data_IF_817961046391
#
_entry.id   IF_817961046391
#
_cell.length_a   1.000
_cell.length_b   1.000
_cell.length_c   1.000
_cell.angle_alpha   90.00
_cell.angle_beta   90.00
_cell.angle_gamma   90.00
#
_symmetry.space_group_name_H-M   'P 1'
#
loop_
_entity.id
_entity.type
_entity.pdbx_description
1 polymer ?
#
# COMPACT_ATOMS: atom_id res chain seq x y z
N UNK A 1 -0.52 -33.98 53.24
CA UNK A 1 -0.80 -32.53 52.57
C UNK A 1 -0.02 -32.98 50.98
N UNK A 2 -0.72 -32.94 50.30
CA UNK A 2 -0.52 -32.78 48.38
C UNK A 2 -0.87 -31.83 48.32
N UNK A 3 0.14 -30.94 47.94
CA UNK A 3 -0.07 -29.55 47.19
C UNK A 3 0.13 -29.75 45.60
N UNK A 4 -1.52 -29.62 44.93
CA UNK A 4 -1.18 -29.87 43.12
C UNK A 4 -1.12 -28.94 42.90
N UNK A 5 0.13 -28.72 42.12
CA UNK A 5 0.81 -27.37 41.52
C UNK A 5 -0.24 -27.65 40.27
N UNK A 6 -1.43 -27.06 40.02
CA UNK A 6 -1.93 -26.80 38.56
C UNK A 6 -0.87 -25.57 37.51
N UNK A 7 -0.08 -26.11 36.95
CA UNK A 7 0.14 -25.01 35.65
C UNK A 7 -0.87 -24.47 35.13
N UNK A 8 -0.99 -23.56 35.51
CA UNK A 8 -1.94 -22.67 34.17
C UNK A 8 -0.76 -22.75 33.06
N UNK A 9 -1.55 -23.03 31.86
CA UNK A 9 -0.75 -23.21 30.68
C UNK A 9 -1.39 -21.76 30.16
N UNK A 10 -0.57 -20.51 30.24
CA UNK A 10 -0.88 -19.55 29.25
C UNK A 10 -0.59 -19.51 27.95
N UNK A 11 -1.64 -20.30 27.36
CA UNK A 11 -1.75 -19.81 26.03
C UNK A 11 -1.67 -18.81 25.43
N UNK A 12 -0.64 -18.12 25.11
CA UNK A 12 -0.44 -16.54 24.20
C UNK A 12 -0.98 -16.78 22.79
N UNK A 13 -2.06 -16.51 22.87
CA UNK A 13 -2.69 -16.50 21.02
C UNK A 13 -1.78 -15.12 20.43
N UNK A 14 -0.44 -15.64 19.84
CA UNK A 14 0.07 -14.63 19.08
C UNK A 14 -1.09 -14.44 18.13
N UNK A 15 -1.77 -13.57 17.95
CA UNK A 15 -2.66 -12.98 16.87
C UNK A 15 -1.64 -12.51 15.97
N UNK A 16 -1.80 -13.68 14.57
CA UNK A 16 -0.54 -12.85 13.02
C UNK A 16 -1.84 -12.34 12.78
N UNK A 17 -1.23 -10.63 12.93
CA UNK A 17 -1.74 -9.66 12.24
C UNK A 17 -1.01 -9.66 10.91
N UNK A 18 -2.58 -10.26 9.99
CA UNK A 18 -2.11 -10.04 8.39
C UNK A 18 -2.64 -8.63 8.14
N UNK A 19 -1.99 -8.56 6.95
CA UNK A 19 -2.18 -6.89 6.60
C UNK A 19 -3.41 -6.36 6.65
N UNK A 20 -3.85 -5.55 7.31
CA UNK A 20 -5.08 -4.97 7.31
C UNK A 20 -5.06 -3.85 6.24
N UNK A 21 -5.78 -4.25 4.99
CA UNK A 21 -5.83 -3.31 4.02
C UNK A 21 -6.78 -2.83 3.72
N UNK A 22 -7.50 -2.45 5.07
CA UNK A 22 -8.01 -0.98 5.41
C UNK A 22 -7.58 -0.27 5.96
N UNK A 23 -6.54 -0.17 6.52
CA UNK A 23 -5.51 1.01 7.11
C UNK A 23 -4.75 1.08 5.58
N UNK A 24 -4.48 0.42 4.59
CA UNK A 24 -4.00 1.30 3.44
C UNK A 24 -4.62 1.86 2.67
N UNK A 25 -5.86 1.28 2.77
CA UNK A 25 -6.65 2.61 1.90
C UNK A 25 -6.85 3.44 3.05
N UNK A 26 -7.19 3.30 4.02
CA UNK A 26 -7.09 4.81 5.10
C UNK A 26 -5.97 5.80 4.98
N UNK A 27 -4.54 5.27 4.27
CA UNK A 27 -3.36 5.93 4.13
C UNK A 27 -3.66 6.07 3.00
N UNK A 28 -4.06 5.89 1.42
CA UNK A 28 -4.58 6.24 0.22
C UNK A 28 -5.00 7.67 0.54
N UNK A 29 -6.44 7.50 0.92
CA UNK A 29 -7.29 8.90 1.30
C UNK A 29 -6.59 9.87 2.18
N UNK A 30 -5.73 9.74 3.27
CA UNK A 30 -5.08 10.23 4.20
C UNK A 30 -4.01 11.43 3.42
N UNK A 31 -2.91 10.46 2.25
CA UNK A 31 -2.22 11.11 1.79
C UNK A 31 -2.99 12.25 0.22
N UNK A 32 -3.60 12.16 0.22
CA UNK A 32 -4.83 13.06 -0.98
C UNK A 32 -4.74 12.30 -2.18
N UNK A 33 -4.39 10.76 -1.97
CA UNK A 33 -4.17 10.49 -3.79
C UNK A 33 -5.26 10.29 -4.61
N UNK A 34 -6.59 10.18 -3.99
CA UNK A 34 -7.87 10.43 -4.62
C UNK A 34 -8.21 11.68 -5.34
N UNK A 35 -7.40 12.55 -4.91
CA UNK A 35 -7.26 13.63 -5.75
C UNK A 35 -7.00 13.68 -7.39
N UNK A 36 -6.18 12.80 -7.40
CA UNK A 36 -5.92 12.63 -8.70
C UNK A 36 -5.59 11.25 -9.11
N UNK A 37 -6.21 10.33 -8.62
CA UNK A 37 -6.68 8.57 -8.59
C UNK A 37 -7.68 7.71 -8.01
N UNK A 38 -8.04 7.48 -9.10
CA UNK A 38 -9.20 6.21 -8.66
C UNK A 38 -9.08 5.03 -8.37
N UNK A 39 -9.76 3.73 -7.92
CA UNK A 39 -9.56 3.00 -7.89
C UNK A 39 -9.88 1.42 -9.43
N UNK A 40 -10.89 2.13 -10.20
CA UNK A 40 -11.21 1.96 -11.15
C UNK A 40 -11.42 2.64 -12.46
N UNK A 41 -11.65 3.71 -12.04
CA UNK A 41 -11.76 4.65 -12.66
C UNK A 41 -10.64 5.96 -13.30
N UNK A 42 -10.00 6.41 -14.70
CA UNK A 42 -8.99 7.09 -14.96
C UNK A 42 -9.67 8.45 -14.49
N UNK A 43 -9.11 9.02 -14.01
CA UNK A 43 -9.27 10.80 -13.23
C UNK A 43 -8.03 11.47 -13.96
N UNK A 44 -7.31 12.32 -13.60
CA UNK A 44 -6.09 12.93 -13.81
C UNK A 44 -5.25 11.93 -13.87
N UNK A 45 -4.79 11.15 -12.80
CA UNK A 45 -3.80 10.27 -13.47
C UNK A 45 -4.65 8.80 -13.51
N UNK A 46 -3.93 7.47 -13.64
CA UNK A 46 -4.31 6.29 -14.02
C UNK A 46 -4.94 5.36 -13.25
N UNK A 47 -6.03 4.75 -12.89
CA UNK A 47 -6.43 4.01 -11.97
C UNK A 47 -5.44 2.96 -11.43
N UNK A 48 -5.57 2.84 -10.23
CA UNK A 48 -5.24 1.66 -9.54
C UNK A 48 -5.17 0.57 -10.25
N UNK A 49 -6.20 -0.43 -10.53
CA UNK A 49 -6.34 -1.21 -11.51
C UNK A 49 -5.76 -1.60 -12.57
N UNK A 50 -5.73 -0.53 -13.09
CA UNK A 50 -4.35 -0.53 -14.29
C UNK A 50 -2.94 -0.38 -14.30
N UNK A 51 -2.51 0.70 -12.80
CA UNK A 51 -1.41 0.56 -12.53
C UNK A 51 -0.99 -0.87 -11.84
N UNK A 52 -1.65 -1.91 -11.12
CA UNK A 52 -1.34 -2.92 -11.10
C UNK A 52 -1.19 -4.21 -12.29
N UNK A 53 -2.10 -3.91 -12.99
CA UNK A 53 -1.93 -4.70 -13.96
C UNK A 53 -0.43 -4.07 -14.99
N UNK A 54 -0.52 -2.77 -14.77
CA UNK A 54 0.93 -2.76 -16.19
C UNK A 54 2.24 -3.43 -15.64
N UNK A 55 2.46 -3.68 -13.94
CA UNK A 55 3.46 -4.15 -12.89
C UNK A 55 3.46 -5.21 -12.24
N UNK A 56 2.44 -6.11 -12.55
CA UNK A 56 1.99 -7.15 -12.21
C UNK A 56 3.37 -8.22 -12.39
N UNK A 57 4.28 -7.73 -13.54
CA UNK A 57 5.16 -8.97 -13.95
C UNK A 57 6.58 -8.44 -13.43
N UNK A 58 6.92 -7.05 -12.90
CA UNK A 58 7.80 -6.28 -12.97
C UNK A 58 8.25 -6.80 -11.48
N UNK A 59 9.89 -7.06 -11.72
CA UNK A 59 10.34 -7.24 -10.00
C UNK A 59 10.68 -6.25 -9.31
N UNK A 60 10.77 -5.97 -8.54
CA UNK A 60 10.82 -4.93 -7.74
C UNK A 60 9.60 -3.65 -8.09
N UNK A 61 8.38 -4.38 -8.31
CA UNK A 61 7.37 -3.16 -8.61
C UNK A 61 6.91 -2.61 -7.66
N UNK A 62 6.77 -2.94 -6.09
CA UNK A 62 6.81 -2.34 -5.15
C UNK A 62 7.63 -0.89 -4.74
N UNK A 63 9.05 -1.53 -4.78
CA UNK A 63 9.96 -0.64 -4.58
C UNK A 63 10.46 0.75 -6.03
N UNK A 64 9.80 0.78 -7.31
CA UNK A 64 9.54 1.24 -8.38
C UNK A 64 8.46 2.22 -7.88
N UNK A 65 7.32 2.17 -7.73
CA UNK A 65 6.19 2.03 -7.42
C UNK A 65 5.95 3.44 -6.26
N UNK A 66 7.36 3.09 -5.11
CA UNK A 66 7.28 3.69 -3.68
C UNK A 66 8.02 4.89 -4.57
N UNK A 67 9.13 4.27 -4.89
CA UNK A 67 9.87 5.99 -5.77
C UNK A 67 9.42 6.96 -6.30
N UNK A 68 8.16 6.24 -7.13
CA UNK A 68 7.75 6.86 -8.47
C UNK A 68 6.25 8.33 -7.42
N UNK A 69 5.65 7.60 -6.75
CA UNK A 69 4.99 8.34 -5.40
C UNK A 69 5.76 9.19 -4.87
N UNK A 70 6.83 9.02 -3.91
CA UNK A 70 7.72 10.38 -3.33
C UNK A 70 8.25 11.25 -4.59
N UNK A 71 8.68 11.20 -5.84
CA UNK A 71 9.64 11.95 -6.69
C UNK A 71 8.86 12.05 -7.81
N UNK A 72 7.23 11.31 -8.28
CA UNK A 72 7.22 11.95 -8.81
C UNK A 72 7.18 11.29 -10.26
N UNK A 73 6.49 11.75 -11.56
CA UNK A 73 7.26 11.39 -12.63
C UNK A 73 5.92 11.94 -13.65
N UNK A 74 6.47 11.92 -15.08
CA UNK A 74 5.41 12.06 -16.29
C UNK A 74 5.91 10.98 -17.19
N UNK A 75 4.93 11.08 -18.41
CA UNK A 75 5.33 10.25 -19.79
C UNK A 75 5.05 8.56 -19.92
N UNK A 76 4.54 7.73 -18.95
CA UNK A 76 4.97 6.51 -18.32
C UNK A 76 2.95 6.54 -18.83
N UNK A 77 2.29 7.50 -18.08
CA UNK A 77 0.89 6.98 -18.51
C UNK A 77 0.24 8.67 -19.49
N UNK A 78 1.37 9.34 -19.93
CA UNK A 78 0.70 10.44 -21.09
C UNK A 78 1.79 11.44 -20.28
N UNK A 79 1.33 12.82 -20.97
CA UNK A 79 1.80 13.98 -20.73
C UNK A 79 1.46 14.38 -19.29
N UNK A 80 0.33 13.79 -18.71
CA UNK A 80 0.67 14.44 -17.36
C UNK A 80 1.34 14.39 -16.30
N UNK A 81 1.69 15.24 -15.34
CA UNK A 81 2.49 15.12 -14.29
C UNK A 81 2.10 15.05 -12.93
N UNK A 82 2.77 13.28 -12.72
CA UNK A 82 2.37 13.24 -11.24
C UNK A 82 3.59 14.51 -10.34
N UNK A 83 2.98 14.75 -9.35
CA UNK A 83 3.91 16.06 -8.68
C UNK A 83 4.35 15.08 -7.31
N UNK A 84 5.90 15.02 -6.94
CA UNK A 84 6.10 14.78 -6.01
C UNK A 84 5.40 14.85 -4.95
N UNK A 85 5.38 13.35 -3.94
CA UNK A 85 4.41 13.65 -2.85
C UNK A 85 5.74 13.74 -1.50
N UNK A 86 6.03 14.97 -1.18
CA UNK A 86 6.91 14.94 0.36
C UNK A 86 6.36 14.35 1.31
N UNK A 87 5.51 14.66 1.64
CA UNK A 87 4.43 14.44 2.79
C UNK A 87 4.30 12.66 3.00
N UNK A 88 4.70 12.16 2.28
CA UNK A 88 4.60 10.62 2.54
C UNK A 88 5.92 9.74 2.48
N UNK A 89 6.09 9.21 3.52
CA UNK A 89 7.46 8.60 4.19
C UNK A 89 7.87 7.55 3.22
N UNK A 90 8.89 7.24 3.09
CA UNK A 90 9.57 5.71 2.32
C UNK A 90 8.72 4.14 3.12
N UNK A 91 8.55 4.42 3.87
CA UNK A 91 7.61 3.29 4.42
C UNK A 91 6.21 3.61 4.37
N UNK A 92 6.10 4.79 4.13
CA UNK A 92 4.38 4.91 3.91
C UNK A 92 4.35 4.64 2.42
N UNK A 93 5.32 4.84 1.25
CA UNK A 93 5.18 4.89 0.29
C UNK A 93 5.22 3.72 -0.55
N UNK A 94 6.38 2.46 0.51
CA UNK A 94 6.33 1.63 0.35
C UNK A 94 4.77 0.71 0.56
N UNK A 95 4.01 1.24 1.81
CA UNK A 95 3.04 0.46 1.91
C UNK A 95 1.76 0.81 0.89
N UNK A 96 1.68 1.87 0.32
CA UNK A 96 0.85 2.31 -0.97
C UNK A 96 0.92 1.19 -2.05
N UNK A 97 2.16 1.12 -2.58
CA UNK A 97 2.57 0.63 -3.53
C UNK A 97 2.32 -0.67 -3.44
N UNK A 98 2.25 -1.29 -2.55
CA UNK A 98 1.64 -3.03 -2.08
C UNK A 98 0.05 -2.95 -2.31
N UNK A 99 -0.32 -1.91 -1.58
CA UNK A 99 -1.85 -1.88 -1.63
C UNK A 99 -2.41 -1.75 -3.08
N UNK A 100 -1.91 -0.41 -4.20
CA UNK A 100 -1.48 -0.81 -5.78
C UNK A 100 -1.48 -1.90 -5.81
N UNK A 101 -0.55 -2.49 -6.02
CA UNK A 101 -0.17 -4.01 -6.79
C UNK A 101 -1.14 -5.02 -6.29
N UNK A 102 -1.92 -4.81 -5.28
CA UNK A 102 -3.28 -6.10 -4.55
C UNK A 102 -4.24 -6.18 -5.42
N UNK A 103 -4.79 -4.85 -6.01
CA UNK A 103 -5.89 -4.88 -6.95
C UNK A 103 -5.73 -5.06 -7.73
N UNK A 104 -6.94 -6.17 -8.43
CA UNK A 104 -6.95 -6.92 -9.25
C UNK A 104 -8.60 -6.26 -10.16
#
# INVERSE_FOLDING_TARGET
>A
MRVTLQWIAVIALLGAAGPVLADDYDLVVKKNCLACHQIDKRKYGPNFKEVAAKYADQKNAADILARKIRRGGTGVWGPDVMPPQPQVSEAEARALAKYVLSLK
#
